data_IF_791653194472
#
_entry.id   IF_791653194472
#
_cell.length_a   1.000
_cell.length_b   1.000
_cell.length_c   1.000
_cell.angle_alpha   90.00
_cell.angle_beta   90.00
_cell.angle_gamma   90.00
#
_symmetry.space_group_name_H-M   'P 1'
#
loop_
_entity.id
_entity.type
_entity.pdbx_description
1 polymer ?
#
# COMPACT_ATOMS: atom_id res chain seq x y z
N UNK A 1 27.61 10.93 0.77
CA UNK A 1 26.68 10.17 1.69
C UNK A 1 25.30 9.99 0.92
N UNK A 2 24.23 10.29 0.51
CA UNK A 2 22.86 10.09 0.14
C UNK A 2 22.71 8.70 -0.64
N UNK A 3 23.52 8.44 -1.66
CA UNK A 3 23.28 7.33 -2.65
C UNK A 3 23.66 5.97 -1.03
N UNK A 4 24.40 6.17 -0.29
CA UNK A 4 24.56 4.93 0.68
C UNK A 4 23.67 4.23 1.74
N UNK A 5 22.61 5.70 2.31
CA UNK A 5 21.06 5.60 2.54
C UNK A 5 20.48 5.23 1.96
N UNK A 6 20.12 4.78 0.80
CA UNK A 6 19.11 4.34 -0.33
C UNK A 6 19.44 2.87 -0.75
N UNK A 7 20.94 2.60 -0.40
CA UNK A 7 21.62 1.43 -0.54
C UNK A 7 21.37 0.44 0.52
N UNK A 8 21.74 0.92 1.77
CA UNK A 8 21.31 0.16 3.09
C UNK A 8 19.18 0.15 2.96
N UNK A 9 18.80 0.75 2.64
CA UNK A 9 17.07 0.55 2.89
C UNK A 9 16.74 -0.10 2.05
N UNK A 10 17.22 -0.17 0.65
CA UNK A 10 16.70 -0.77 -0.45
C UNK A 10 16.93 -2.95 0.26
N UNK A 11 18.63 -2.99 0.51
CA UNK A 11 18.81 -4.06 1.07
C UNK A 11 18.16 -4.68 2.03
N UNK A 12 17.94 -3.79 3.07
CA UNK A 12 17.10 -4.21 4.30
C UNK A 12 16.01 -4.53 4.00
N UNK A 13 14.65 -3.99 2.87
CA UNK A 13 13.61 -4.73 2.72
C UNK A 13 14.05 -5.62 1.93
N UNK A 14 15.16 -5.82 0.82
CA UNK A 14 14.76 -7.06 0.26
C UNK A 14 15.22 -8.64 1.14
N UNK A 15 15.70 -8.06 2.28
CA UNK A 15 16.33 -9.50 3.23
C UNK A 15 15.14 -10.28 4.22
N UNK A 16 13.87 -8.84 3.92
CA UNK A 16 13.16 -9.06 5.16
C UNK A 16 11.83 -10.32 4.69
N UNK A 17 12.07 -9.95 3.20
CA UNK A 17 11.22 -10.76 1.97
C UNK A 17 11.60 -12.06 1.76
N UNK A 18 12.66 -12.72 2.00
CA UNK A 18 13.21 -14.09 1.58
C UNK A 18 13.12 -15.24 2.48
N UNK A 19 12.07 -14.86 4.00
CA UNK A 19 12.02 -15.84 4.65
C UNK A 19 10.37 -16.30 4.24
N UNK A 20 9.93 -16.57 2.77
CA UNK A 20 8.49 -17.20 2.82
C UNK A 20 9.08 -18.77 2.97
N UNK A 21 8.41 -18.92 4.11
CA UNK A 21 7.55 -20.24 4.57
C UNK A 21 7.08 -20.45 3.81
N UNK A 22 6.70 -22.04 3.58
CA UNK A 22 6.00 -22.48 2.46
C UNK A 22 4.26 -22.39 3.20
N UNK A 23 4.29 -22.40 4.19
CA UNK A 23 2.70 -21.82 5.10
C UNK A 23 2.33 -20.70 4.43
N UNK A 24 2.77 -19.14 4.22
CA UNK A 24 2.58 -18.36 3.48
C UNK A 24 2.20 -18.31 2.49
N UNK A 25 3.09 -19.16 1.73
CA UNK A 25 3.16 -19.13 0.03
C UNK A 25 1.40 -19.94 -0.08
N UNK A 26 1.03 -20.58 0.67
CA UNK A 26 -0.44 -21.36 1.11
C UNK A 26 -1.58 -20.06 1.30
N UNK A 27 -1.08 -19.88 2.71
CA UNK A 27 -2.01 -18.78 2.94
C UNK A 27 -1.97 -17.28 1.92
N UNK A 28 -1.17 -16.61 1.25
CA UNK A 28 -1.07 -15.98 -0.24
C UNK A 28 -2.43 -16.83 -1.14
N UNK A 29 -2.07 -18.02 -1.30
CA UNK A 29 -3.00 -18.58 -2.38
C UNK A 29 -4.59 -19.01 -2.38
N UNK A 30 -4.60 -18.98 -0.71
CA UNK A 30 -5.87 -19.08 0.13
C UNK A 30 -6.52 -17.69 0.27
N UNK A 31 -6.07 -17.22 0.52
CA UNK A 31 -6.65 -15.34 0.93
C UNK A 31 -7.20 -14.61 -0.30
N UNK A 32 -6.18 -14.94 -1.52
CA UNK A 32 -6.85 -14.88 -3.00
C UNK A 32 -8.08 -15.26 -3.50
N UNK A 33 -8.40 -16.95 -3.24
CA UNK A 33 -8.94 -17.24 -3.49
C UNK A 33 -10.36 -17.18 -2.73
N UNK A 34 -10.21 -16.84 -1.52
CA UNK A 34 -11.46 -16.49 -0.80
C UNK A 34 -11.55 -15.05 -0.62
N UNK A 35 -11.52 -14.16 -1.04
CA UNK A 35 -11.43 -12.95 -1.87
C UNK A 35 -11.79 -12.53 -3.39
N UNK A 36 -12.17 -13.74 -3.88
CA UNK A 36 -12.46 -13.40 -5.44
C UNK A 36 -14.08 -13.85 -5.80
N UNK A 37 -15.02 -13.22 -6.59
CA UNK A 37 -15.98 -13.60 -6.90
C UNK A 37 -16.25 -15.42 -7.25
N UNK A 38 -15.07 -15.95 -7.45
CA UNK A 38 -15.21 -17.28 -7.95
C UNK A 38 -16.10 -18.00 -6.92
N UNK A 39 -15.23 -17.69 -5.75
CA UNK A 39 -15.67 -18.01 -4.36
C UNK A 39 -16.71 -18.65 -4.28
N UNK A 40 -17.41 -17.64 -4.14
CA UNK A 40 -18.76 -17.18 -4.11
C UNK A 40 -20.10 -17.86 -4.94
N UNK A 41 -19.42 -18.04 -6.09
CA UNK A 41 -20.51 -19.22 -7.20
C UNK A 41 -20.32 -20.74 -7.07
N UNK A 42 -18.68 -20.75 -6.17
CA UNK A 42 -18.36 -22.47 -6.35
C UNK A 42 -19.18 -22.58 -4.43
N UNK A 43 -18.91 -21.72 -3.98
CA UNK A 43 -20.21 -22.08 -2.74
C UNK A 43 -21.66 -22.25 -2.76
N UNK A 44 -22.09 -21.12 -3.57
CA UNK A 44 -23.60 -21.17 -3.97
C UNK A 44 -23.66 -22.53 -4.86
N UNK A 45 -23.05 -23.44 -5.46
CA UNK A 45 -22.96 -24.26 -6.66
C UNK A 45 -23.15 -25.37 -5.67
N UNK A 46 -21.94 -25.32 -4.61
CA UNK A 46 -22.25 -26.52 -3.49
C UNK A 46 -23.31 -26.65 -2.85
N UNK A 47 -24.14 -25.73 -2.75
CA UNK A 47 -25.59 -25.50 -1.48
C UNK A 47 -26.29 -26.03 -2.42
N UNK A 48 -26.73 -25.71 -3.96
CA UNK A 48 -27.60 -26.50 -5.13
C UNK A 48 -27.33 -27.66 -5.30
N UNK A 49 -26.12 -28.33 -5.72
CA UNK A 49 -26.25 -29.41 -5.55
C UNK A 49 -26.14 -30.38 -4.26
N UNK A 50 -25.77 -30.14 -3.39
CA UNK A 50 -26.17 -30.54 -1.90
C UNK A 50 -27.68 -30.77 -1.78
N UNK A 51 -28.49 -29.77 -1.99
CA UNK A 51 -30.11 -29.46 -2.28
C UNK A 51 -30.45 -30.58 -3.11
N UNK A 52 -30.07 -30.56 -4.25
CA UNK A 52 -30.43 -31.25 -5.63
C UNK A 52 -30.40 -32.72 -5.32
N UNK A 53 -29.05 -33.11 -4.85
CA UNK A 53 -29.13 -34.31 -4.39
C UNK A 53 -29.97 -34.91 -3.19
N UNK A 54 -30.09 -34.23 -1.88
CA UNK A 54 -31.13 -35.19 -0.90
C UNK A 54 -32.31 -34.36 -1.37
N UNK A 55 -33.02 -33.64 -2.20
CA UNK A 55 -34.13 -33.95 -3.14
C UNK A 55 -34.39 -35.45 -3.52
N UNK A 56 -33.06 -35.70 -4.45
CA UNK A 56 -33.24 -37.06 -5.62
C UNK A 56 -32.99 -38.27 -4.44
N UNK A 57 -32.39 -38.16 -3.28
CA UNK A 57 -32.22 -39.35 -2.35
C UNK A 57 -33.86 -39.48 -1.69
N UNK A 58 -34.66 -38.80 -1.94
CA UNK A 58 -36.09 -38.82 -1.17
C UNK A 58 -35.96 -39.64 0.12
N UNK A 59 -36.35 -40.73 0.26
CA UNK A 59 -36.15 -42.09 1.16
C UNK A 59 -35.51 -42.37 2.02
N UNK A 60 -33.62 -41.80 1.16
CA UNK A 60 -32.38 -41.88 2.24
C UNK A 60 -31.75 -40.72 2.35
N UNK A 61 -32.62 -39.54 1.93
CA UNK A 61 -32.14 -38.61 2.05
C UNK A 61 -31.28 -38.06 3.43
N UNK A 62 -30.16 -37.75 3.99
CA UNK A 62 -29.30 -37.26 5.13
C UNK A 62 -30.15 -35.82 5.44
N UNK A 63 -30.65 -34.98 4.80
CA UNK A 63 -31.45 -34.04 4.95
C UNK A 63 -32.70 -33.80 4.02
N UNK A 64 -33.48 -34.23 4.79
CA UNK A 64 -35.27 -33.88 3.94
C UNK A 64 -35.42 -32.47 4.20
N UNK A 65 -36.25 -31.94 2.88
CA UNK A 65 -36.40 -30.46 3.41
C UNK A 65 -37.19 -30.30 4.73
N UNK A 66 -37.17 -29.04 4.99
CA UNK A 66 -36.60 -28.01 4.70
C UNK A 66 -35.25 -27.86 5.43
N UNK A 67 -34.44 -28.88 5.23
CA UNK A 67 -32.78 -28.83 5.31
C UNK A 67 -32.19 -28.36 6.13
N UNK A 68 -32.40 -28.85 7.59
CA UNK A 68 -31.96 -28.93 8.88
C UNK A 68 -30.54 -28.51 9.00
N UNK A 69 -29.91 -29.64 8.51
CA UNK A 69 -28.44 -29.21 8.44
C UNK A 69 -28.06 -28.41 7.75
N UNK A 70 -28.30 -28.23 6.54
CA UNK A 70 -27.81 -26.73 6.18
C UNK A 70 -27.68 -25.58 6.45
N UNK A 71 -29.08 -25.62 6.73
CA UNK A 71 -29.12 -24.15 7.91
C UNK A 71 -28.77 -24.22 9.06
N UNK A 72 -27.94 -25.22 9.85
CA UNK A 72 -26.93 -25.28 11.43
C UNK A 72 -25.89 -24.83 10.47
N UNK A 73 -25.16 -25.50 9.42
CA UNK A 73 -23.91 -24.96 8.72
C UNK A 73 -23.84 -23.59 8.31
N UNK A 74 -24.92 -23.04 7.60
CA UNK A 74 -24.61 -21.40 7.43
C UNK A 74 -24.98 -20.87 8.33
N UNK A 75 -25.74 -20.85 9.20
CA UNK A 75 -25.95 -20.06 10.47
C UNK A 75 -24.66 -20.44 11.13
N UNK A 76 -24.25 -21.11 11.16
CA UNK A 76 -22.75 -21.11 11.71
C UNK A 76 -21.15 -19.90 10.99
N UNK A 77 -21.43 -21.10 9.54
CA UNK A 77 -20.51 -19.62 8.61
C UNK A 77 -20.95 -18.50 9.11
N UNK A 78 -22.12 -18.08 9.41
CA UNK A 78 -22.59 -16.24 9.50
C UNK A 78 -21.95 -15.95 10.46
N UNK A 79 -22.29 -16.62 12.18
CA UNK A 79 -21.82 -16.45 13.05
C UNK A 79 -20.18 -16.09 12.82
N UNK A 80 -18.87 -16.87 12.10
CA UNK A 80 -18.16 -16.54 12.31
C UNK A 80 -17.67 -15.81 11.12
N UNK A 81 -18.57 -14.86 10.16
CA UNK A 81 -18.17 -14.34 9.17
C UNK A 81 -18.02 -13.06 9.86
N UNK A 82 -18.48 -12.27 10.44
CA UNK A 82 -17.86 -10.95 11.38
C UNK A 82 -16.84 -10.82 12.14
N UNK A 83 -16.26 -11.80 12.79
CA UNK A 83 -14.80 -11.62 13.40
C UNK A 83 -13.50 -11.84 12.28
N UNK A 84 -13.99 -12.80 11.47
CA UNK A 84 -12.78 -13.03 10.25
C UNK A 84 -12.80 -11.24 9.78
N UNK A 85 -14.25 -11.16 8.98
CA UNK A 85 -13.90 -9.51 8.60
C UNK A 85 -13.49 -9.21 9.15
N UNK A 86 -13.83 -8.73 10.83
CA UNK A 86 -12.72 -7.64 11.37
C UNK A 86 -11.52 -7.92 11.69
N UNK A 87 -10.82 -9.19 11.97
CA UNK A 87 -9.24 -9.60 11.61
C UNK A 87 -8.77 -9.10 10.63
N UNK A 88 -9.85 -9.62 9.41
CA UNK A 88 -8.81 -9.01 7.89
C UNK A 88 -8.71 -7.29 7.83
N UNK A 89 -9.56 -6.34 7.99
CA UNK A 89 -10.22 -5.16 8.02
C UNK A 89 -9.13 -4.67 9.46
N UNK A 90 -8.83 -4.95 10.31
CA UNK A 90 -7.80 -4.99 11.75
C UNK A 90 -6.35 -5.08 10.47
N UNK A 91 -5.85 -6.20 10.06
CA UNK A 91 -4.59 -6.53 9.68
C UNK A 91 -4.60 -5.70 8.51
N UNK A 92 -5.79 -5.17 7.62
CA UNK A 92 -5.52 -3.89 6.51
C UNK A 92 -4.99 -2.69 7.07
N UNK A 93 -5.75 -2.25 8.60
CA UNK A 93 -6.21 -0.91 8.79
C UNK A 93 -4.09 -1.20 9.62
N UNK A 94 -3.78 -1.81 9.90
CA UNK A 94 -2.47 -1.82 10.57
C UNK A 94 -1.49 -1.39 9.46
N UNK A 95 -1.57 -2.09 8.40
CA UNK A 95 -0.49 -1.37 6.86
C UNK A 95 -0.79 -0.29 6.41
N UNK A 96 -2.00 0.46 6.75
CA UNK A 96 -2.20 1.71 5.94
C UNK A 96 -1.82 2.24 6.79
N UNK A 97 -2.33 2.40 8.47
CA UNK A 97 -1.45 3.02 9.58
C UNK A 97 -0.16 3.04 9.62
N UNK A 98 1.23 2.17 8.91
CA UNK A 98 2.45 1.88 8.96
C UNK A 98 2.93 2.84 7.27
N UNK A 99 1.69 2.98 6.87
CA UNK A 99 2.20 3.75 4.89
C UNK A 99 1.26 5.19 5.20
N UNK A 100 0.62 5.46 6.41
CA UNK A 100 0.12 6.97 6.67
C UNK A 100 1.62 7.37 7.27
N UNK A 101 2.39 6.62 8.23
CA UNK A 101 2.93 7.24 9.21
C UNK A 101 4.03 7.72 8.58
N UNK A 102 4.31 6.67 7.40
CA UNK A 102 5.58 6.90 6.58
C UNK A 102 5.64 7.87 5.60
N UNK A 103 4.83 7.97 5.30
CA UNK A 103 3.71 9.62 4.12
C UNK A 103 4.54 10.48 4.94
N UNK A 104 3.81 10.58 6.54
CA UNK A 104 3.65 11.73 7.01
C UNK A 104 5.78 11.96 7.43
N UNK A 105 6.70 10.99 7.33
CA UNK A 105 7.70 11.28 7.93
C UNK A 105 8.75 12.09 6.34
N UNK A 106 8.11 11.28 5.51
CA UNK A 106 8.68 11.87 3.80
C UNK A 106 7.75 13.19 3.73
N UNK A 107 6.98 13.63 4.37
CA UNK A 107 6.59 15.11 4.10
C UNK A 107 7.12 16.09 4.78
N UNK A 108 7.32 15.35 6.11
CA UNK A 108 8.42 16.37 7.13
C UNK A 108 9.62 16.70 6.52
N UNK A 109 10.44 15.53 5.46
CA UNK A 109 11.33 15.48 5.40
C UNK A 109 11.75 16.28 3.88
N UNK A 110 10.65 16.64 3.04
CA UNK A 110 10.35 17.55 2.22
C UNK A 110 10.33 18.99 2.34
N UNK A 111 9.64 18.80 3.55
CA UNK A 111 9.53 20.35 4.04
C UNK A 111 10.93 20.84 3.81
N UNK A 112 11.78 20.41 5.02
CA UNK A 112 13.01 20.56 5.22
C UNK A 112 13.92 20.96 4.28
N UNK A 113 14.13 20.02 3.20
CA UNK A 113 14.20 19.83 2.42
C UNK A 113 13.78 21.50 1.04
N UNK A 114 12.78 21.54 0.72
CA UNK A 114 11.92 22.53 0.63
C UNK A 114 12.62 24.42 1.33
N UNK A 115 12.86 24.13 2.72
CA UNK A 115 13.51 25.43 3.06
C UNK A 115 14.98 25.14 3.24
N UNK A 116 15.72 24.26 2.87
CA UNK A 116 17.11 24.49 2.68
C UNK A 116 17.59 24.95 1.13
N UNK A 117 16.76 24.20 0.00
CA UNK A 117 16.58 24.60 -1.47
C UNK A 117 16.14 26.43 -1.37
N UNK A 118 15.17 26.66 -0.40
CA UNK A 118 15.41 27.96 -0.46
C UNK A 118 16.32 29.14 -0.14
N UNK A 119 17.26 28.22 0.86
CA UNK A 119 18.18 29.61 1.61
C UNK A 119 19.41 29.60 0.22
N UNK A 120 19.71 27.96 -0.02
CA UNK A 120 20.31 28.34 -1.46
C UNK A 120 20.45 28.82 -2.75
N UNK A 121 18.78 28.61 -2.63
CA UNK A 121 18.37 29.68 -3.86
C UNK A 121 18.58 31.14 -4.04
N UNK A 122 18.15 31.82 -2.73
CA UNK A 122 18.48 33.07 -2.04
C UNK A 122 20.08 33.58 -2.18
N UNK A 123 20.68 32.88 -1.65
CA UNK A 123 22.40 32.79 -2.00
C UNK A 123 22.63 32.70 -3.33
N UNK A 124 22.01 32.48 -4.22
CA UNK A 124 22.71 32.40 -5.52
C UNK A 124 21.81 33.79 -6.33
N UNK A 125 20.67 34.36 -5.82
CA UNK A 125 20.37 35.17 -5.79
C UNK A 125 21.20 36.13 -5.99
N UNK A 126 21.61 36.43 -4.69
CA UNK A 126 22.53 37.31 -3.75
C UNK A 126 23.39 37.36 -4.87
N UNK A 127 23.99 36.32 -5.36
CA UNK A 127 25.54 35.83 -6.27
C UNK A 127 25.54 36.71 -7.50
N UNK A 128 24.59 36.51 -7.83
CA UNK A 128 23.90 37.16 -8.93
C UNK A 128 23.63 38.69 -9.07
N UNK A 129 23.17 38.80 -8.41
CA UNK A 129 22.87 40.90 -8.17
C UNK A 129 24.33 41.15 -7.73
N UNK A 130 25.32 40.44 -7.12
CA UNK A 130 27.20 41.03 -7.34
C UNK A 130 27.29 41.16 -8.74
N UNK A 131 27.16 39.99 -9.27
CA UNK A 131 28.11 40.02 -10.57
C UNK A 131 27.54 41.06 -11.50
N UNK A 132 26.42 41.25 -11.28
CA UNK A 132 25.69 42.39 -12.53
C UNK A 132 25.90 43.80 -12.03
N UNK A 133 26.05 44.20 -10.76
CA UNK A 133 26.55 45.02 -9.69
C UNK A 133 27.99 44.97 -10.57
N UNK A 134 29.02 44.46 -10.79
CA UNK A 134 30.29 44.21 -10.84
C UNK A 134 30.15 44.67 -12.03
N UNK A 135 29.55 44.12 -13.35
CA UNK A 135 29.42 44.04 -14.51
C UNK A 135 28.90 45.63 -15.17
N UNK A 136 28.28 46.98 -14.04
CA UNK A 136 27.75 47.56 -14.49
C UNK A 136 28.43 48.91 -14.35
N UNK A 137 29.79 48.28 -13.31
CA UNK A 137 30.87 49.53 -12.64
C UNK A 137 31.75 49.07 -13.91
N UNK A 138 31.86 47.91 -14.05
CA UNK A 138 33.01 48.11 -15.31
C UNK A 138 32.94 48.55 -16.36
N UNK A 139 31.51 48.47 -17.24
CA UNK A 139 31.01 49.59 -18.19
C UNK A 139 31.35 50.59 -17.88
N UNK A 140 30.65 50.56 -16.88
CA UNK A 140 30.89 52.56 -16.67
C UNK A 140 32.04 53.03 -16.65
N UNK A 141 33.17 52.49 -15.95
CA UNK A 141 35.07 52.48 -16.21
C UNK A 141 35.16 52.82 -17.37
N UNK A 142 34.67 51.70 -18.49
CA UNK A 142 35.03 51.50 -19.75
C UNK A 142 34.56 52.88 -20.81
N UNK A 143 32.99 53.36 -20.58
CA UNK A 143 32.55 54.56 -20.92
C UNK A 143 33.53 55.37 -20.40
N UNK A 144 34.14 55.84 -19.52
CA UNK A 144 35.01 56.76 -18.88
C UNK A 144 35.93 56.79 -19.45
N UNK A 145 36.80 56.00 -19.54
CA UNK A 145 38.26 55.72 -20.61
C UNK A 145 37.78 56.22 -21.89
N UNK A 146 37.16 55.72 -22.22
CA UNK A 146 36.85 55.89 -24.02
C UNK A 146 36.59 57.03 -24.52
N UNK A 147 36.33 58.16 -23.55
CA UNK A 147 36.07 59.35 -23.83
C UNK A 147 36.68 60.39 -23.37
N UNK A 148 37.81 59.95 -23.45
CA UNK A 148 38.70 60.76 -23.10
C UNK A 148 40.22 60.97 -24.22
#
# INVERSE_FOLDING_TARGET
>A
MHMLLEQKLSTDLSENNKRSSLGQRASDSVAKFAGSWAFIFTFLGGMAIWMVLNIVLDTDAFDVYPFILLNLVLSCVAAVQAPFIMMSQNRQEVKDRARAENDYQINLKNELVIDDLHKKLDAVIENQKKIIEALSRADIINMNAKGK
#
